data_IF_165219409463
#
_entry.id   IF_165219409463
#
_cell.length_a   1.000
_cell.length_b   1.000
_cell.length_c   1.000
_cell.angle_alpha   90.00
_cell.angle_beta   90.00
_cell.angle_gamma   90.00
#
_symmetry.space_group_name_H-M   'P 1'
#
loop_
_entity.id
_entity.type
_entity.pdbx_description
1 polymer ?
#
# COMPACT_ATOMS: atom_id res chain seq x y z
N UNK A 1 -8.09 12.61 20.72
CA UNK A 1 -8.83 13.13 19.50
C UNK A 1 -9.96 12.69 19.76
N UNK A 2 -11.34 13.20 20.21
CA UNK A 2 -12.42 12.26 20.27
C UNK A 2 -12.97 12.35 18.52
N UNK A 3 -12.60 11.16 17.72
CA UNK A 3 -12.88 10.83 16.42
C UNK A 3 -14.27 10.90 16.38
N UNK A 4 -14.73 9.63 17.27
CA UNK A 4 -16.13 9.44 17.50
C UNK A 4 -17.33 10.78 17.27
N UNK A 5 -16.74 11.89 17.51
CA UNK A 5 -18.30 13.10 18.02
C UNK A 5 -17.84 13.82 16.58
N UNK A 6 -17.20 13.79 15.10
CA UNK A 6 -17.02 14.99 14.79
C UNK A 6 -18.58 14.83 13.90
N UNK A 7 -18.75 15.65 13.14
CA UNK A 7 -20.24 16.28 12.14
C UNK A 7 -20.27 15.70 10.75
N UNK A 8 -21.16 14.90 10.68
CA UNK A 8 -20.82 14.46 9.18
C UNK A 8 -19.77 15.49 8.37
N UNK A 9 -20.03 16.78 8.33
CA UNK A 9 -19.56 17.75 7.33
C UNK A 9 -17.71 17.73 7.55
N UNK A 10 -17.57 17.38 9.04
CA UNK A 10 -16.03 17.62 9.15
C UNK A 10 -15.31 16.28 8.69
N UNK A 11 -16.25 15.17 8.71
CA UNK A 11 -15.82 13.98 8.32
C UNK A 11 -15.55 13.84 6.60
N UNK A 12 -16.63 14.41 5.88
CA UNK A 12 -16.23 14.38 4.50
C UNK A 12 -15.20 15.61 4.17
N UNK A 13 -14.86 16.60 5.11
CA UNK A 13 -13.68 17.22 4.90
C UNK A 13 -12.52 16.37 4.92
N UNK A 14 -12.20 15.71 5.99
CA UNK A 14 -11.54 15.02 6.33
C UNK A 14 -11.28 13.77 5.07
N UNK A 15 -12.34 13.28 4.79
CA UNK A 15 -12.06 12.05 3.86
C UNK A 15 -11.70 12.76 2.37
N UNK A 16 -11.90 14.41 1.81
CA UNK A 16 -11.35 14.42 0.82
C UNK A 16 -9.72 14.98 1.31
N UNK A 17 -9.36 15.35 2.05
CA UNK A 17 -7.81 15.97 2.54
C UNK A 17 -7.12 14.52 2.33
N UNK A 18 -7.94 13.31 3.00
CA UNK A 18 -6.56 12.23 2.55
C UNK A 18 -6.94 11.42 1.75
N UNK A 19 -7.92 11.60 0.96
CA UNK A 19 -7.99 10.94 -0.36
C UNK A 19 -7.53 11.64 -1.39
N UNK A 20 -6.81 13.01 -1.47
CA UNK A 20 -5.94 13.60 -1.61
C UNK A 20 -4.77 13.48 -1.67
N UNK A 21 -4.31 13.39 -0.25
CA UNK A 21 -3.25 12.91 -0.40
C UNK A 21 -2.61 11.28 -0.47
N UNK A 22 -3.65 10.64 -0.29
CA UNK A 22 -3.30 8.97 -0.53
C UNK A 22 -3.33 8.89 -1.96
N UNK A 23 -3.72 9.74 -2.89
CA UNK A 23 -4.11 9.32 -4.62
C UNK A 23 -2.57 10.36 -4.97
N UNK A 24 -1.94 11.64 -4.26
CA UNK A 24 -0.98 12.40 -4.82
C UNK A 24 0.18 11.27 -4.85
N UNK A 25 0.02 10.11 -3.08
CA UNK A 25 1.46 9.41 -3.10
C UNK A 25 1.55 8.47 -3.46
N UNK A 26 -0.01 7.58 -3.99
CA UNK A 26 -0.06 6.91 -5.29
C UNK A 26 0.28 7.01 -6.56
N UNK A 27 -0.15 8.26 -7.08
CA UNK A 27 0.77 8.68 -8.41
C UNK A 27 1.91 9.18 -8.20
N UNK A 28 2.79 9.52 -7.71
CA UNK A 28 4.48 10.23 -7.44
C UNK A 28 4.72 8.55 -7.24
N UNK A 29 5.02 7.72 -6.17
CA UNK A 29 5.68 6.00 -6.15
C UNK A 29 4.85 4.87 -6.68
N UNK A 30 3.37 4.71 -7.32
CA UNK A 30 3.56 3.63 -8.19
C UNK A 30 3.36 3.67 -9.47
N UNK A 31 3.87 3.13 -10.46
CA UNK A 31 3.80 3.47 -11.76
C UNK A 31 2.08 3.17 -12.37
N UNK A 32 1.92 1.29 -11.65
CA UNK A 32 0.35 1.54 -12.48
C UNK A 32 -0.85 2.31 -11.54
N UNK A 33 -0.65 2.82 -10.45
CA UNK A 33 -1.89 3.64 -10.10
C UNK A 33 -1.51 5.04 -11.19
N UNK A 34 -0.31 5.72 -11.14
CA UNK A 34 -0.13 6.77 -12.57
C UNK A 34 -0.77 6.57 -13.87
N UNK A 35 -0.63 5.67 -14.27
CA UNK A 35 -1.15 5.35 -15.31
C UNK A 35 -2.75 5.05 -15.17
N UNK A 36 -3.16 4.26 -14.05
CA UNK A 36 -4.45 4.08 -13.84
C UNK A 36 -5.04 5.64 -13.31
N UNK A 37 -4.70 6.57 -12.90
CA UNK A 37 -5.18 7.76 -12.51
C UNK A 37 -5.17 8.77 -13.91
N UNK A 38 -4.39 8.60 -14.74
CA UNK A 38 -4.37 9.37 -16.39
C UNK A 38 -5.56 8.68 -16.71
N UNK A 39 -5.66 7.42 -16.64
CA UNK A 39 -6.31 6.79 -17.74
C UNK A 39 -7.90 7.07 -17.19
N UNK A 40 -8.38 7.64 -16.40
CA UNK A 40 -9.27 7.50 -15.82
C UNK A 40 -9.52 9.16 -15.81
N UNK A 41 -8.23 10.07 -16.13
CA UNK A 41 -9.02 11.66 -15.81
C UNK A 41 -8.70 12.02 -14.86
N UNK A 42 -8.46 11.29 -13.60
CA UNK A 42 -8.51 11.81 -12.03
C UNK A 42 -6.89 12.58 -11.30
N UNK A 43 -7.05 13.63 -11.38
CA UNK A 43 -5.82 14.28 -10.44
C UNK A 43 -5.85 14.61 -8.69
N UNK A 44 -5.24 14.42 -8.43
CA UNK A 44 -5.43 14.59 -7.22
C UNK A 44 -5.35 15.74 -6.62
N UNK A 45 -5.24 16.87 -7.03
CA UNK A 45 -5.46 18.08 -6.33
C UNK A 45 -6.92 18.70 -6.15
N UNK A 46 -7.43 18.08 -7.51
CA UNK A 46 -9.21 18.54 -7.32
C UNK A 46 -10.03 17.10 -7.23
N UNK A 47 -9.59 15.83 -7.09
CA UNK A 47 -10.33 14.93 -6.53
C UNK A 47 -10.91 15.07 -5.30
N UNK A 48 -12.71 14.44 -5.76
CA UNK A 48 -13.63 14.01 -3.84
C UNK A 48 -13.97 12.74 -4.04
N UNK A 49 -14.03 12.63 -3.35
CA UNK A 49 -14.70 10.72 -3.00
C UNK A 49 -15.67 10.45 -4.18
N UNK A 50 -16.62 11.28 -4.65
CA UNK A 50 -16.97 10.29 -5.99
C UNK A 50 -16.57 10.35 -7.13
N UNK A 51 -15.53 11.04 -7.61
CA UNK A 51 -14.49 11.15 -8.53
C UNK A 51 -13.46 9.24 -8.35
N UNK A 52 -13.89 8.73 -7.39
CA UNK A 52 -13.17 6.72 -7.34
C UNK A 52 -14.18 6.33 -8.17
N UNK A 53 -15.94 6.30 -8.60
CA UNK A 53 -16.57 5.70 -9.22
C UNK A 53 -16.24 5.74 -10.60
N UNK A 54 -14.98 6.70 -10.89
CA UNK A 54 -14.61 6.64 -12.53
C UNK A 54 -13.29 5.65 -12.60
N UNK A 55 -12.84 5.07 -11.08
CA UNK A 55 -11.75 4.49 -11.11
C UNK A 55 -12.11 2.94 -11.25
N UNK A 56 -11.44 1.64 -12.17
CA UNK A 56 -11.93 0.19 -12.14
C UNK A 56 -11.81 -0.01 -10.99
N UNK A 57 -12.22 -1.18 -10.16
CA UNK A 57 -12.50 -2.09 -9.23
C UNK A 57 -10.77 -2.64 -8.94
N UNK A 58 -10.01 -2.45 -8.28
CA UNK A 58 -8.94 -3.22 -8.26
C UNK A 58 -8.53 -4.64 -7.95
N UNK A 59 -9.24 -5.71 -8.42
CA UNK A 59 -9.25 -6.60 -8.48
C UNK A 59 -7.82 -7.67 -7.71
N UNK A 60 -8.00 -9.05 -6.91
CA UNK A 60 -6.63 -9.48 -6.13
C UNK A 60 -6.24 -10.27 -6.83
N UNK A 61 -6.65 -10.48 -8.37
CA UNK A 61 -5.58 -10.47 -9.91
C UNK A 61 -4.80 -9.76 -9.92
N UNK A 62 -5.55 -8.86 -10.38
CA UNK A 62 -4.34 -7.67 -10.96
C UNK A 62 -2.99 -7.04 -9.70
N UNK A 63 -3.83 -7.11 -8.87
CA UNK A 63 -2.48 -6.96 -7.30
C UNK A 63 -1.31 -8.23 -7.54
N UNK A 64 -1.60 -9.30 -8.15
CA UNK A 64 -0.80 -10.51 -7.99
C UNK A 64 -0.16 -9.90 -9.48
N UNK A 65 -0.84 -9.95 -10.16
CA UNK A 65 -0.06 -9.65 -11.85
C UNK A 65 0.68 -8.15 -11.65
N UNK A 66 0.39 -7.13 -11.17
CA UNK A 66 1.20 -6.17 -11.53
C UNK A 66 1.88 -5.34 -10.18
N UNK A 67 2.31 -6.51 -9.24
CA UNK A 67 2.81 -6.61 -8.06
C UNK A 67 4.06 -5.41 -7.90
N UNK A 68 5.00 -5.53 -8.74
CA UNK A 68 5.80 -4.59 -8.52
C UNK A 68 5.78 -2.89 -9.00
N UNK A 69 4.75 -3.17 -10.22
CA UNK A 69 4.47 -2.10 -10.72
C UNK A 69 3.47 -1.25 -9.11
N UNK A 70 2.76 -1.81 -8.68
CA UNK A 70 1.96 -1.36 -7.69
C UNK A 70 2.46 -1.29 -6.60
N UNK A 71 3.57 -1.50 -5.81
CA UNK A 71 4.46 -1.23 -4.70
C UNK A 71 4.77 0.47 -4.88
N UNK A 72 4.66 0.80 -4.31
CA UNK A 72 5.04 2.51 -3.29
C UNK A 72 6.87 2.66 -3.34
N UNK A 73 7.30 1.38 -3.15
CA UNK A 73 8.50 1.34 -2.74
C UNK A 73 9.78 1.35 -3.71
N UNK A 74 10.61 2.12 -4.37
CA UNK A 74 10.87 2.01 -5.58
C UNK A 74 12.40 0.67 -5.02
N UNK A 75 12.50 -0.39 -5.87
CA UNK A 75 13.06 -1.37 -5.63
C UNK A 75 12.37 -2.49 -5.44
N UNK A 76 11.40 -2.59 -4.39
CA UNK A 76 10.04 -3.40 -4.14
C UNK A 76 9.63 -4.24 -4.96
N UNK A 77 10.46 -5.90 -5.72
CA UNK A 77 9.82 -6.68 -6.16
C UNK A 77 9.79 -8.24 -5.48
N UNK A 78 8.03 -8.46 -5.99
CA UNK A 78 7.43 -9.92 -5.70
C UNK A 78 8.82 -10.46 -5.70
N UNK A 79 9.57 -10.86 -6.18
CA UNK A 79 10.83 -11.86 -6.34
C UNK A 79 11.91 -11.52 -4.89
N UNK A 80 11.30 -10.28 -4.76
CA UNK A 80 12.56 -9.76 -3.27
C UNK A 80 12.01 -10.22 -2.26
N UNK A 81 10.73 -9.78 -2.23
CA UNK A 81 9.39 -10.24 -0.82
C UNK A 81 9.93 -11.60 -0.53
N UNK A 82 9.21 -12.13 -1.94
CA UNK A 82 9.52 -13.60 -1.92
C UNK A 82 10.73 -14.69 -1.38
N UNK A 83 12.00 -13.81 -1.48
CA UNK A 83 13.23 -14.73 -1.02
C UNK A 83 13.45 -13.67 0.67
N UNK A 84 13.12 -13.02 0.95
CA UNK A 84 13.51 -12.33 2.09
C UNK A 84 12.53 -13.20 2.94
N UNK A 85 11.04 -13.64 2.48
CA UNK A 85 10.47 -14.28 3.59
C UNK A 85 10.72 -15.60 3.39
N UNK A 86 11.04 -16.12 2.23
CA UNK A 86 12.20 -17.68 2.65
C UNK A 86 13.14 -17.59 3.52
N UNK A 87 14.31 -16.57 3.59
CA UNK A 87 15.42 -16.70 4.29
C UNK A 87 14.70 -16.30 5.62
N UNK A 88 13.76 -15.45 6.31
CA UNK A 88 13.02 -15.65 7.10
C UNK A 88 12.67 -17.39 8.26
N UNK A 89 11.95 -17.73 7.41
CA UNK A 89 11.34 -19.16 7.55
C UNK A 89 12.66 -20.42 7.81
N UNK A 90 13.62 -19.73 6.69
CA UNK A 90 14.64 -20.71 6.86
C UNK A 90 15.23 -20.54 8.20
N UNK A 91 15.18 -19.70 9.16
CA UNK A 91 16.07 -19.13 10.18
C UNK A 91 17.47 -18.40 10.03
N UNK A 92 17.26 -17.94 8.68
CA UNK A 92 19.06 -16.86 8.47
C UNK A 92 19.13 -16.37 9.54
N UNK A 93 20.33 -16.24 10.45
CA UNK A 93 20.81 -14.86 11.69
C UNK A 93 20.70 -13.53 10.86
N UNK A 94 21.42 -13.54 9.92
CA UNK A 94 21.27 -12.39 9.05
C UNK A 94 19.87 -11.55 8.78
N UNK A 95 19.11 -12.17 8.70
CA UNK A 95 17.91 -11.73 8.00
C UNK A 95 17.17 -11.03 9.25
N UNK A 96 17.12 -9.65 9.00
CA UNK A 96 16.50 -8.80 9.90
C UNK A 96 14.94 -9.08 9.00
N UNK A 97 14.15 -8.63 10.80
CA UNK A 97 12.57 -8.91 10.20
C UNK A 97 11.67 -8.01 8.95
N UNK A 98 12.53 -6.93 8.91
CA UNK A 98 12.56 -5.99 8.03
C UNK A 98 13.10 -5.91 6.56
N UNK A 99 12.54 -5.96 5.53
CA UNK A 99 13.18 -5.85 4.18
C UNK A 99 13.64 -4.39 3.99
N UNK A 100 14.71 -4.19 3.47
CA UNK A 100 15.61 -2.67 3.48
C UNK A 100 15.30 -2.55 1.70
N UNK A 101 14.49 -1.46 1.21
CA UNK A 101 14.78 -1.39 -0.30
C UNK A 101 15.97 -0.84 -0.87
N UNK A 102 17.25 -1.68 -1.75
CA UNK A 102 18.56 -1.21 -2.23
C UNK A 102 18.55 0.30 -2.91
N UNK A 103 17.35 0.76 -3.11
CA UNK A 103 17.34 2.05 -3.97
C UNK A 103 17.06 3.59 -3.29
N UNK A 104 16.33 3.05 -2.14
CA UNK A 104 15.82 4.05 -1.02
C UNK A 104 16.14 3.95 0.69
N UNK A 105 16.45 2.81 0.67
CA UNK A 105 16.99 2.54 2.34
C UNK A 105 15.81 2.24 3.17
N UNK A 106 14.35 2.53 2.32
CA UNK A 106 13.09 2.24 2.84
C UNK A 106 13.05 1.03 3.85
N UNK A 107 12.18 0.65 4.81
CA UNK A 107 11.93 -0.78 5.62
C UNK A 107 10.83 -0.78 5.30
N UNK A 108 10.58 -1.79 5.11
CA UNK A 108 9.16 -2.54 5.28
C UNK A 108 9.26 -3.95 5.84
N UNK A 109 8.05 -4.42 6.71
CA UNK A 109 7.79 -5.89 6.83
C UNK A 109 6.64 -6.42 5.56
N UNK A 110 7.18 -7.82 5.26
CA UNK A 110 6.62 -8.25 4.34
C UNK A 110 5.28 -9.36 5.26
N UNK A 111 4.27 -9.54 4.77
CA UNK A 111 2.98 -10.59 5.19
C UNK A 111 2.22 -11.32 3.76
N UNK A 112 2.32 -12.19 4.63
CA UNK A 112 1.72 -13.75 3.52
C UNK A 112 0.81 -14.08 3.31
N UNK A 113 -0.50 -13.97 2.60
CA UNK A 113 -1.68 -14.83 2.96
C UNK A 113 -1.56 -16.23 2.81
N UNK A 114 -2.12 -17.29 3.39
CA UNK A 114 -1.89 -18.67 3.33
C UNK A 114 -2.12 -19.32 2.23
N UNK A 115 -2.68 -18.68 1.15
CA UNK A 115 -3.20 -18.61 -0.18
C UNK A 115 -3.80 -20.51 -0.95
N UNK A 116 -4.37 -20.64 -0.12
CA UNK A 116 -5.85 -21.67 -0.38
C UNK A 116 -6.11 -21.30 -1.54
N UNK A 117 -6.54 -20.44 -2.14
CA UNK A 117 -6.79 -20.10 -3.69
C UNK A 117 -5.66 -20.20 -4.81
N UNK A 118 -4.46 -20.93 -4.80
CA UNK A 118 -3.46 -21.25 -5.55
C UNK A 118 -2.89 -20.56 -5.44
N UNK A 119 -2.88 -18.86 -5.29
CA UNK A 119 -1.85 -17.10 -5.31
C UNK A 119 -2.49 -17.04 -3.84
N UNK A 120 -0.85 -17.33 -3.20
CA UNK A 120 -0.68 -15.99 -2.05
C UNK A 120 -0.46 -14.43 -2.64
N UNK A 121 -1.38 -13.81 -1.79
CA UNK A 121 -0.96 -12.30 -1.43
C UNK A 121 0.18 -12.24 -0.70
N UNK A 122 1.07 -11.63 -1.26
CA UNK A 122 2.05 -10.66 -0.42
C UNK A 122 1.64 -8.95 -0.03
N UNK A 123 1.58 -8.44 0.95
CA UNK A 123 1.60 -7.03 1.91
C UNK A 123 2.99 -6.67 2.14
N UNK A 124 2.98 -4.99 2.07
CA UNK A 124 4.19 -4.42 2.53
C UNK A 124 3.75 -3.62 3.91
N UNK A 125 4.15 -3.48 5.23
CA UNK A 125 3.94 -2.30 6.10
C UNK A 125 5.10 -1.77 5.99
N UNK A 126 5.04 -0.82 6.18
CA UNK A 126 6.25 0.76 6.85
C UNK A 126 6.03 -0.10 8.40
N UNK A 127 7.35 0.76 9.19
CA UNK A 127 7.57 0.74 10.61
C UNK A 127 6.26 1.76 11.39
N UNK A 128 6.02 2.81 10.96
CA UNK A 128 5.83 3.64 11.19
C UNK A 128 3.85 3.52 11.00
N UNK A 129 3.46 2.98 9.82
CA UNK A 129 2.16 2.66 9.74
C UNK A 129 1.81 1.53 10.89
N UNK A 130 2.94 1.06 10.83
CA UNK A 130 2.47 -0.59 11.80
C UNK A 130 2.18 0.12 13.19
N UNK A 131 3.49 0.67 13.67
CA UNK A 131 3.05 1.34 15.33
C UNK A 131 1.85 2.25 15.59
N UNK A 132 1.44 3.28 14.53
CA UNK A 132 0.78 4.02 14.69
C UNK A 132 -0.73 3.12 14.09
N UNK A 133 -1.20 2.18 13.55
CA UNK A 133 -2.06 1.32 13.62
C UNK A 133 -2.99 1.34 14.53
N UNK A 134 -4.09 0.85 14.81
CA UNK A 134 -4.83 0.44 15.84
C UNK A 134 -4.29 -0.93 16.39
N UNK A 135 -3.97 -1.53 15.58
CA UNK A 135 -2.70 -2.90 16.36
C UNK A 135 -2.25 -2.40 17.31
N UNK A 136 -1.13 -1.29 17.42
CA UNK A 136 -0.52 -0.64 18.26
C UNK A 136 -1.39 -0.27 19.66
N UNK A 137 -2.56 0.08 19.79
CA UNK A 137 -3.10 0.72 20.51
C UNK A 137 -4.23 -0.42 21.48
N UNK A 138 -4.27 -1.84 21.34
CA UNK A 138 -4.46 -2.92 22.40
C UNK A 138 -3.74 -3.57 23.04
#
# INVERSE_FOLDING_TARGET
MTALSASRAQVLACQRDRLRQVLAHAQARSAFWRARLAAAGVTPEHADVEDLQRLPVLTKGEVLAHWDELSAVPGMTRAAAEAHLAALRDGRPDAGTAWTSPATGEQVMFFATGGSSGCRGLFAWDWDHLANSGLAHF
#
